data_IF_378914202424
#
_entry.id   IF_378914202424
#
_cell.length_a   1.000
_cell.length_b   1.000
_cell.length_c   1.000
_cell.angle_alpha   90.00
_cell.angle_beta   90.00
_cell.angle_gamma   90.00
#
_symmetry.space_group_name_H-M   'P 1'
#
loop_
_entity.id
_entity.type
_entity.pdbx_description
1 polymer ?
#
# COMPACT_ATOMS: atom_id res chain seq x y z
N UNK A 1 28.86 36.95 2.09
CA UNK A 1 28.55 35.91 2.12
C UNK A 1 27.89 35.10 1.40
N UNK A 2 28.85 33.76 1.31
CA UNK A 2 29.32 33.28 -0.50
C UNK A 2 28.09 32.56 -0.63
N UNK A 3 27.32 32.59 -1.66
CA UNK A 3 25.87 31.92 -2.48
C UNK A 3 25.95 30.15 -2.21
N UNK A 4 27.61 30.05 -2.23
CA UNK A 4 27.50 28.36 -2.41
C UNK A 4 27.37 27.82 -0.93
N UNK A 5 27.41 28.97 0.30
CA UNK A 5 27.60 28.25 1.66
C UNK A 5 26.21 27.95 1.51
N UNK A 6 25.31 29.22 1.72
CA UNK A 6 23.95 29.46 1.68
C UNK A 6 22.81 28.19 0.62
N UNK A 7 23.33 27.95 -0.03
CA UNK A 7 23.03 26.27 -0.74
C UNK A 7 23.32 25.35 -0.17
N UNK A 8 24.78 25.26 0.91
CA UNK A 8 24.48 23.84 1.46
C UNK A 8 24.16 24.10 3.09
N UNK A 9 23.84 25.10 3.13
CA UNK A 9 23.16 25.08 4.56
C UNK A 9 21.59 24.70 4.50
N UNK A 10 21.03 25.21 3.13
CA UNK A 10 19.80 24.70 2.95
C UNK A 10 19.41 23.99 2.44
N UNK A 11 20.16 22.51 2.06
CA UNK A 11 20.46 20.96 1.72
C UNK A 11 19.58 21.20 0.53
N UNK A 12 19.59 22.20 -0.28
CA UNK A 12 19.12 22.47 -2.01
C UNK A 12 19.55 21.75 -2.86
N UNK A 13 20.01 20.54 -2.86
CA UNK A 13 20.64 19.89 -4.13
C UNK A 13 19.54 19.64 -5.01
N UNK A 14 20.24 21.19 -6.16
CA UNK A 14 19.42 20.98 -7.55
C UNK A 14 19.87 19.32 -8.54
N UNK A 15 19.43 18.52 -8.40
CA UNK A 15 19.25 17.22 -9.33
C UNK A 15 18.44 17.85 -10.51
N UNK A 16 19.10 18.57 -11.47
CA UNK A 16 19.11 18.91 -12.48
C UNK A 16 19.82 17.92 -13.32
N UNK A 17 19.35 16.38 -13.06
CA UNK A 17 19.91 15.56 -14.34
C UNK A 17 18.79 15.06 -14.85
N UNK A 18 19.31 15.34 -16.70
CA UNK A 18 17.78 15.97 -17.60
C UNK A 18 17.85 13.78 -18.06
N UNK A 19 17.67 12.47 -16.73
CA UNK A 19 17.58 11.76 -17.12
C UNK A 19 16.55 11.01 -15.86
N UNK A 20 15.46 10.20 -16.59
CA UNK A 20 14.67 9.39 -15.89
C UNK A 20 14.69 9.20 -14.36
N UNK A 21 14.17 10.44 -13.48
CA UNK A 21 14.86 10.00 -12.35
C UNK A 21 13.75 8.98 -11.43
N UNK A 22 14.23 7.67 -11.33
CA UNK A 22 13.64 6.81 -10.45
C UNK A 22 13.64 6.91 -8.71
N UNK A 23 14.53 8.14 -8.76
CA UNK A 23 15.18 8.15 -7.24
C UNK A 23 14.01 9.38 -6.67
N UNK A 24 13.51 9.08 -5.33
CA UNK A 24 12.76 9.87 -4.47
C UNK A 24 13.29 11.25 -4.41
N UNK A 25 12.39 12.32 -4.75
CA UNK A 25 13.16 13.84 -4.39
C UNK A 25 13.46 13.66 -2.86
N UNK A 26 14.43 13.90 -2.13
CA UNK A 26 15.00 14.35 -0.84
C UNK A 26 14.37 16.15 -0.74
N UNK A 27 13.53 16.26 0.09
CA UNK A 27 13.19 17.38 0.49
C UNK A 27 13.39 17.95 1.58
N UNK A 28 13.94 17.98 2.62
CA UNK A 28 14.77 17.92 3.67
C UNK A 28 15.87 16.81 4.42
N UNK A 29 16.56 17.34 4.62
CA UNK A 29 17.67 16.30 5.52
C UNK A 29 17.82 16.83 7.41
N UNK A 30 17.30 16.03 8.08
CA UNK A 30 17.45 16.14 9.42
C UNK A 30 18.83 15.36 10.18
N UNK A 31 19.46 16.03 10.97
CA UNK A 31 20.89 14.94 11.66
C UNK A 31 19.46 14.94 13.13
N UNK A 32 19.81 13.78 13.51
CA UNK A 32 18.92 12.72 14.54
C UNK A 32 19.86 12.00 14.97
N UNK A 33 20.27 12.05 16.06
CA UNK A 33 21.42 12.19 17.21
C UNK A 33 22.53 11.03 16.36
N UNK A 34 23.31 11.90 15.39
CA UNK A 34 24.48 11.41 14.54
C UNK A 34 23.73 10.45 12.96
N UNK A 35 22.73 10.27 13.14
CA UNK A 35 21.86 9.97 11.76
C UNK A 35 21.53 11.03 10.55
N UNK A 36 21.52 10.51 9.79
CA UNK A 36 21.18 11.64 8.58
C UNK A 36 19.85 10.67 8.44
N UNK A 37 18.50 11.84 8.77
CA UNK A 37 17.08 11.42 8.40
C UNK A 37 17.00 12.02 7.01
N UNK A 38 16.34 11.17 6.09
CA UNK A 38 16.18 12.00 5.02
C UNK A 38 14.60 12.19 4.89
N UNK A 39 14.11 12.97 4.54
CA UNK A 39 12.71 13.47 4.37
C UNK A 39 12.40 13.38 2.47
N UNK A 40 12.00 12.01 2.38
CA UNK A 40 11.73 11.79 0.66
C UNK A 40 10.38 12.29 0.74
N UNK A 41 9.86 13.01 -0.89
CA UNK A 41 8.84 13.21 -1.66
C UNK A 41 7.55 12.27 -0.89
N UNK A 42 8.15 10.52 -0.96
CA UNK A 42 7.02 9.93 -0.83
C UNK A 42 6.11 9.59 0.99
N UNK A 43 7.56 10.45 1.47
CA UNK A 43 6.96 9.99 3.15
C UNK A 43 5.67 11.44 3.16
N UNK A 44 6.06 11.95 2.46
CA UNK A 44 5.41 13.77 2.74
C UNK A 44 3.95 12.83 1.95
N UNK A 45 3.77 12.49 0.63
CA UNK A 45 2.45 12.09 0.04
C UNK A 45 1.98 11.11 1.50
N UNK A 46 3.06 10.13 1.71
CA UNK A 46 1.95 9.33 2.48
C UNK A 46 1.65 9.74 3.75
N UNK A 47 2.36 11.23 4.55
CA UNK A 47 1.19 11.56 5.53
C UNK A 47 -0.06 12.40 5.10
N UNK A 48 0.38 12.76 3.82
CA UNK A 48 -0.62 13.87 3.75
C UNK A 48 -2.54 12.74 3.09
N UNK A 49 -2.02 11.58 2.72
CA UNK A 49 -2.85 10.60 2.35
C UNK A 49 -3.23 10.08 3.70
N UNK A 50 -2.64 9.75 4.76
CA UNK A 50 -2.86 9.18 5.85
C UNK A 50 -4.10 10.17 7.00
N UNK A 51 -3.39 11.39 6.78
CA UNK A 51 -4.38 12.92 7.19
C UNK A 51 -6.05 12.92 6.64
N UNK A 52 -5.63 12.88 5.04
CA UNK A 52 -6.84 12.89 4.21
C UNK A 52 -7.87 11.43 4.57
N UNK A 53 -7.53 10.24 4.68
CA UNK A 53 -7.94 9.48 5.24
C UNK A 53 -8.46 9.86 7.00
N UNK A 54 -7.43 9.75 7.37
CA UNK A 54 -8.61 10.37 9.48
C UNK A 54 -9.45 11.33 8.93
N UNK A 55 -9.20 12.37 8.32
CA UNK A 55 -10.18 13.76 7.95
C UNK A 55 -11.37 13.23 7.75
N UNK A 56 -11.11 12.08 6.52
CA UNK A 56 -12.84 11.47 5.99
C UNK A 56 -13.12 10.80 6.91
N UNK A 57 -12.74 9.71 7.69
CA UNK A 57 -13.19 8.77 8.46
C UNK A 57 -14.17 9.60 9.74
N UNK A 58 -13.42 10.64 10.09
CA UNK A 58 -13.87 11.68 11.03
C UNK A 58 -15.08 12.11 10.55
N UNK A 59 -14.97 13.26 9.41
CA UNK A 59 -16.13 13.41 8.85
C UNK A 59 -17.03 12.60 8.49
N UNK A 60 -16.87 11.11 8.19
CA UNK A 60 -17.83 10.00 7.98
C UNK A 60 -18.54 10.10 9.43
N UNK A 61 -17.52 9.23 10.00
CA UNK A 61 -18.61 9.78 11.51
C UNK A 61 -18.95 10.32 12.43
N UNK A 62 -18.78 11.84 12.11
CA UNK A 62 -20.05 13.43 12.17
C UNK A 62 -20.89 12.84 11.91
N UNK A 63 -21.25 12.47 10.14
CA UNK A 63 -22.56 12.35 9.63
C UNK A 63 -23.16 11.34 10.02
N UNK A 64 -22.64 10.07 10.77
CA UNK A 64 -23.21 8.71 10.82
C UNK A 64 -24.49 9.30 11.73
N UNK A 65 -24.54 10.13 12.55
CA UNK A 65 -25.24 10.51 13.34
C UNK A 65 -26.84 10.52 12.63
N UNK A 66 -26.91 11.16 11.60
CA UNK A 66 -27.98 11.42 10.76
C UNK A 66 -28.34 10.55 9.63
N UNK A 67 -27.78 9.71 9.53
CA UNK A 67 -27.76 8.38 8.83
C UNK A 67 -29.61 7.73 9.20
N UNK A 68 -29.61 7.42 7.70
CA UNK A 68 -31.34 7.06 7.70
C UNK A 68 -30.84 5.76 7.52
N UNK A 69 -32.69 5.13 7.80
CA UNK A 69 -32.37 3.62 7.64
C UNK A 69 -32.46 3.22 5.74
N UNK A 70 -33.05 4.17 5.18
CA UNK A 70 -33.04 4.29 3.58
C UNK A 70 -31.77 5.18 3.43
N UNK A 71 -30.78 4.63 2.73
CA UNK A 71 -29.57 5.19 2.62
C UNK A 71 -29.75 5.89 1.24
N UNK A 72 -29.26 7.21 1.00
CA UNK A 72 -29.73 7.90 0.14
C UNK A 72 -28.08 8.93 -0.09
N UNK A 73 -27.80 8.72 -1.36
CA UNK A 73 -26.49 9.96 -1.82
C UNK A 73 -25.41 9.31 -1.46
N UNK A 74 -25.05 10.08 -0.39
CA UNK A 74 -23.62 10.14 -0.12
C UNK A 74 -23.34 9.02 1.13
N UNK A 75 -24.44 8.56 1.87
CA UNK A 75 -24.66 7.56 3.07
C UNK A 75 -24.49 5.60 1.83
N UNK A 76 -24.88 6.10 1.11
CA UNK A 76 -25.29 4.62 0.10
C UNK A 76 -23.92 4.49 -0.57
N UNK A 77 -23.20 5.45 -0.72
CA UNK A 77 -21.52 5.26 -1.56
C UNK A 77 -20.73 4.72 0.02
N UNK A 78 -20.90 5.13 0.93
CA UNK A 78 -20.34 4.50 1.92
C UNK A 78 -20.72 3.49 2.38
N UNK A 79 -21.94 2.88 2.99
CA UNK A 79 -22.64 1.95 2.62
C UNK A 79 -21.92 0.54 1.97
N UNK A 80 -22.35 1.34 1.05
CA UNK A 80 -21.84 0.02 -0.50
C UNK A 80 -20.35 -0.14 -0.20
N UNK A 81 -19.77 0.32 0.06
CA UNK A 81 -17.90 0.19 0.27
C UNK A 81 -17.80 -0.39 1.33
N UNK A 82 -18.43 -0.85 2.31
CA UNK A 82 -18.12 -0.94 3.37
C UNK A 82 -19.11 -2.22 3.47
N UNK A 83 -20.02 -2.37 2.68
CA UNK A 83 -20.77 -3.83 2.75
C UNK A 83 -19.98 -4.61 1.58
N UNK A 84 -19.75 -4.24 0.43
CA UNK A 84 -18.66 -4.87 -0.55
C UNK A 84 -17.59 -5.51 0.05
N UNK A 85 -16.88 -4.72 1.00
CA UNK A 85 -15.71 -5.34 2.13
C UNK A 85 -16.35 -6.34 2.70
N UNK A 86 -17.23 -6.12 3.42
CA UNK A 86 -17.80 -7.39 4.48
C UNK A 86 -18.11 -8.63 3.49
N UNK A 87 -18.48 -8.61 2.59
CA UNK A 87 -18.94 -9.54 1.39
C UNK A 87 -17.64 -10.06 0.94
N UNK A 88 -16.19 -9.41 0.70
CA UNK A 88 -15.32 -10.20 0.29
C UNK A 88 -14.40 -10.70 1.89
N UNK A 89 -14.09 -10.10 3.06
CA UNK A 89 -14.22 -11.12 3.90
C UNK A 89 -14.98 -12.31 4.44
N UNK A 90 -15.99 -12.33 3.81
CA UNK A 90 -17.01 -13.30 4.41
C UNK A 90 -16.68 -14.41 3.43
N UNK A 91 -16.27 -14.29 2.15
CA UNK A 91 -15.94 -15.06 0.83
C UNK A 91 -14.35 -15.64 1.47
N UNK A 92 -13.66 -14.56 1.85
CA UNK A 92 -12.30 -14.93 1.78
C UNK A 92 -11.70 -15.76 3.16
N UNK A 93 -12.18 -15.28 3.98
CA UNK A 93 -12.41 -15.63 5.55
C UNK A 93 -13.81 -16.03 6.17
N UNK A 94 -13.81 -17.09 7.58
CA UNK A 94 -15.14 -17.62 8.22
C UNK A 94 -15.74 -16.10 8.81
N UNK A 95 -16.86 -16.44 9.07
CA UNK A 95 -17.91 -15.60 9.85
C UNK A 95 -17.55 -15.24 10.92
N UNK A 96 -16.66 -16.06 11.66
CA UNK A 96 -15.77 -16.23 13.10
C UNK A 96 -14.98 -14.96 12.76
N UNK A 97 -14.41 -14.27 11.78
CA UNK A 97 -13.44 -13.58 12.03
C UNK A 97 -13.79 -12.13 10.77
N UNK A 98 -15.00 -11.77 11.03
CA UNK A 98 -15.74 -10.54 10.86
C UNK A 98 -14.89 -9.11 11.09
N UNK A 99 -14.55 -9.21 12.60
CA UNK A 99 -14.32 -7.96 12.72
C UNK A 99 -12.59 -7.42 12.19
N UNK A 100 -12.09 -8.08 11.52
CA UNK A 100 -10.68 -8.01 10.16
C UNK A 100 -11.18 -7.21 9.76
N UNK A 101 -12.54 -7.42 9.11
CA UNK A 101 -13.13 -6.40 7.73
C UNK A 101 -13.10 -4.70 7.95
N UNK A 102 -13.05 -4.04 9.15
CA UNK A 102 -12.33 -2.64 9.43
C UNK A 102 -11.08 -2.76 9.43
N UNK A 103 -10.22 -3.39 9.76
CA UNK A 103 -8.90 -3.59 9.36
C UNK A 103 -8.49 -3.27 7.96
N UNK A 104 -8.56 -4.50 7.01
CA UNK A 104 -8.84 -4.79 5.68
C UNK A 104 -9.05 -3.02 5.08
N UNK A 105 -10.31 -3.19 5.43
CA UNK A 105 -11.17 -1.57 5.30
C UNK A 105 -10.27 -0.21 4.74
N UNK A 106 -9.21 -0.58 6.20
CA UNK A 106 -8.39 0.67 6.24
C UNK A 106 -7.09 0.11 5.31
N UNK A 107 -6.55 -0.57 5.03
CA UNK A 107 -5.12 -0.99 4.36
C UNK A 107 -6.34 -0.69 2.82
N UNK A 108 -6.81 -1.34 1.77
CA UNK A 108 -7.85 -1.39 1.14
C UNK A 108 -7.51 0.17 0.78
N UNK A 109 -8.15 1.03 1.58
CA UNK A 109 -8.63 2.51 1.56
C UNK A 109 -7.09 3.38 0.95
N UNK A 110 -6.08 2.61 2.22
CA UNK A 110 -4.34 3.33 2.22
C UNK A 110 -3.72 3.19 1.03
N UNK A 111 -4.23 1.97 0.38
CA UNK A 111 -3.46 1.17 -0.75
C UNK A 111 -3.68 1.69 -1.97
N UNK A 112 -5.26 1.92 -2.18
CA UNK A 112 -6.28 2.27 -2.91
C UNK A 112 -5.98 3.62 -3.18
N UNK A 113 -5.97 4.78 -2.19
CA UNK A 113 -5.56 6.07 -2.42
C UNK A 113 -3.51 6.00 -3.08
N UNK A 114 -2.99 5.64 -2.41
CA UNK A 114 -1.62 5.37 -2.58
C UNK A 114 -1.78 5.23 -4.18
N UNK A 115 -2.18 4.57 -4.43
CA UNK A 115 -1.99 4.01 -6.16
C UNK A 115 -2.62 5.24 -6.91
N UNK A 116 -3.66 5.15 -6.89
CA UNK A 116 -4.24 6.72 -7.28
C UNK A 116 -3.42 7.51 -7.11
N UNK A 117 -3.20 8.30 -6.05
CA UNK A 117 -2.05 9.48 -5.84
C UNK A 117 -1.05 9.93 -7.35
N UNK A 118 -1.08 8.58 -8.39
CA UNK A 118 0.35 8.60 -9.25
C UNK A 118 -0.81 9.86 -10.37
N UNK A 119 -2.40 9.90 -10.29
CA UNK A 119 -3.14 10.69 -11.53
C UNK A 119 -3.51 11.89 -10.74
N UNK A 120 -3.25 12.09 -9.26
CA UNK A 120 -2.78 14.04 -9.05
C UNK A 120 -1.71 14.35 -9.04
N UNK A 121 -0.62 13.81 -9.59
CA UNK A 121 0.46 14.19 -9.98
C UNK A 121 1.87 13.66 -9.12
N UNK A 122 1.41 13.42 -7.88
CA UNK A 122 2.04 12.60 -6.59
C UNK A 122 2.94 11.53 -6.53
N UNK A 123 4.11 11.44 -5.96
CA UNK A 123 4.66 10.20 -6.70
C UNK A 123 3.93 9.55 -5.79
N UNK A 124 3.20 7.95 -5.90
CA UNK A 124 2.66 7.32 -5.27
C UNK A 124 3.58 6.28 -3.91
N UNK A 125 2.99 6.43 -2.88
CA UNK A 125 3.94 6.05 -1.81
C UNK A 125 4.34 4.31 -2.14
N UNK A 126 3.54 3.84 -2.78
CA UNK A 126 3.81 2.36 -3.03
C UNK A 126 4.74 2.27 -4.20
N UNK A 127 5.39 3.44 -5.00
CA UNK A 127 6.42 3.28 -5.78
C UNK A 127 7.80 3.39 -5.06
N UNK A 128 7.61 3.65 -3.72
CA UNK A 128 9.18 3.11 -2.92
C UNK A 128 8.74 1.88 -2.05
N UNK A 129 10.26 0.61 -2.28
CA UNK A 129 9.78 -0.62 -1.70
C UNK A 129 10.22 -0.48 -0.17
N UNK A 130 10.30 0.49 0.51
CA UNK A 130 10.25 0.91 2.07
C UNK A 130 8.76 1.06 2.40
N UNK A 131 7.67 1.47 1.82
CA UNK A 131 6.17 1.76 2.12
C UNK A 131 5.50 0.19 1.77
N UNK A 132 5.75 -0.42 0.69
CA UNK A 132 5.09 -1.57 0.21
C UNK A 132 5.83 -2.60 1.16
N UNK A 133 7.12 -2.44 1.80
CA UNK A 133 7.48 -3.72 2.66
C UNK A 133 7.06 -3.63 4.27
N UNK A 134 6.78 -2.14 4.12
CA UNK A 134 6.00 -2.00 5.27
C UNK A 134 4.30 -2.28 5.64
N UNK A 135 3.78 -2.14 4.82
CA UNK A 135 2.75 -2.76 4.50
C UNK A 135 2.19 -4.04 4.64
N UNK A 136 3.36 -5.06 3.95
CA UNK A 136 3.70 -6.51 3.88
C UNK A 136 3.84 -6.96 5.30
N UNK A 137 4.77 -6.42 5.93
CA UNK A 137 5.80 -7.03 7.12
C UNK A 137 4.21 -6.38 8.29
N UNK A 138 2.91 -5.19 7.83
CA UNK A 138 1.87 -5.35 9.13
C UNK A 138 1.36 -6.34 8.85
N UNK A 139 0.80 -6.96 7.65
CA UNK A 139 0.14 -7.63 7.52
C UNK A 139 0.72 -9.38 7.68
N UNK A 140 1.80 -9.24 7.79
CA UNK A 140 2.76 -10.98 8.08
C UNK A 140 2.49 -10.46 9.60
N UNK A 141 2.77 -9.65 10.12
CA UNK A 141 3.29 -9.43 11.83
C UNK A 141 1.45 -9.66 12.16
N UNK A 142 0.35 -9.68 11.51
CA UNK A 142 -0.95 -9.67 11.98
C UNK A 142 -1.21 -11.37 11.49
N UNK A 143 -0.52 -11.91 10.76
CA UNK A 143 -0.89 -12.86 10.67
C UNK A 143 -0.39 -14.08 11.37
N UNK A 144 0.65 -14.08 11.49
CA UNK A 144 1.17 -14.10 12.70
C UNK A 144 0.69 -14.26 14.33
N UNK A 145 0.74 -13.18 14.97
CA UNK A 145 0.04 -12.91 15.87
C UNK A 145 -1.40 -13.78 15.93
N UNK A 146 -1.94 -13.75 14.87
CA UNK A 146 -3.38 -14.44 14.67
C UNK A 146 -3.36 -15.68 15.16
N UNK A 147 -2.52 -16.01 14.06
CA UNK A 147 -1.94 -17.97 14.07
C UNK A 147 -1.91 -18.34 15.58
N UNK A 148 -1.21 -17.27 16.70
CA UNK A 148 -0.48 -17.73 17.43
C UNK A 148 -1.57 -17.45 18.50
N UNK A 149 -2.56 -16.61 18.82
CA UNK A 149 -3.57 -16.42 19.75
C UNK A 149 -4.71 -17.69 19.14
N UNK A 150 -5.12 -18.19 17.91
CA UNK A 150 -6.12 -19.22 17.69
C UNK A 150 -5.20 -20.04 17.39
N UNK A 151 -4.21 -20.67 17.30
CA UNK A 151 -4.03 -21.86 17.38
C UNK A 151 -2.90 -22.55 18.53
N UNK A 152 -2.24 -21.60 18.82
CA UNK A 152 -1.90 -21.78 20.28
C UNK A 152 -0.62 -23.15 19.95
N UNK A 153 -0.30 -24.29 20.49
CA UNK A 153 0.48 -25.42 20.93
C UNK A 153 0.40 -25.62 18.88
N UNK A 154 -0.94 -25.90 18.69
CA UNK A 154 -1.07 -26.38 17.58
C UNK A 154 -0.50 -25.85 16.21
N UNK A 155 -0.36 -24.25 16.30
CA UNK A 155 0.35 -23.56 15.44
C UNK A 155 1.80 -23.82 14.89
N UNK A 156 2.82 -24.15 16.19
CA UNK A 156 3.56 -24.49 15.95
C UNK A 156 4.16 -26.17 15.24
N UNK A 157 2.81 -26.65 15.75
CA UNK A 157 3.00 -28.08 14.99
C UNK A 157 2.79 -27.96 13.69
N UNK A 158 1.87 -27.31 13.06
CA UNK A 158 1.84 -26.84 11.38
C UNK A 158 2.93 -26.92 10.74
N UNK A 159 3.87 -26.14 11.39
CA UNK A 159 5.33 -26.02 10.65
C UNK A 159 6.46 -27.42 10.69
N UNK A 160 6.27 -28.83 11.54
CA UNK A 160 6.82 -29.56 11.44
C UNK A 160 5.73 -30.82 10.94
N UNK A 161 4.43 -30.56 10.61
CA UNK A 161 3.70 -32.16 10.15
C UNK A 161 3.74 -31.31 8.68
N UNK A 162 3.31 -32.56 8.12
CA UNK A 162 3.83 -33.78 7.57
C UNK A 162 5.20 -34.35 8.45
N UNK A 163 6.17 -34.04 7.80
CA UNK A 163 7.60 -34.29 8.26
C UNK A 163 8.47 -33.18 8.92
N UNK A 164 9.17 -33.52 9.80
CA UNK A 164 10.08 -32.57 10.33
C UNK A 164 11.32 -32.08 8.86
N UNK A 165 11.71 -33.00 8.53
CA UNK A 165 12.16 -32.56 7.48
C UNK A 165 11.78 -31.02 6.52
N UNK A 166 10.73 -31.26 6.68
CA UNK A 166 9.88 -30.07 6.02
C UNK A 166 10.08 -28.74 6.44
N UNK A 167 10.09 -28.80 7.52
CA UNK A 167 10.79 -27.12 8.58
C UNK A 167 11.05 -26.10 7.83
N UNK A 168 12.07 -27.06 7.27
CA UNK A 168 12.89 -25.53 6.47
C UNK A 168 12.99 -24.91 5.66
N UNK A 169 11.89 -25.78 4.40
CA UNK A 169 11.01 -25.34 3.50
C UNK A 169 10.02 -24.47 4.00
N UNK A 170 9.50 -24.96 5.20
CA UNK A 170 8.07 -23.91 5.52
C UNK A 170 8.58 -23.07 6.10
N UNK A 171 9.73 -22.29 6.73
CA UNK A 171 10.24 -21.50 7.14
C UNK A 171 10.58 -20.54 6.15
N UNK A 172 11.18 -21.22 4.77
CA UNK A 172 11.77 -20.29 3.87
C UNK A 172 10.19 -19.71 3.32
N UNK A 173 9.19 -20.62 3.18
CA UNK A 173 7.96 -20.38 2.53
C UNK A 173 7.44 -18.79 3.39
N UNK A 174 7.43 -19.01 4.20
CA UNK A 174 6.50 -18.13 5.47
C UNK A 174 7.51 -16.88 4.96
N UNK A 175 8.97 -17.03 4.89
CA UNK A 175 9.50 -15.28 4.34
C UNK A 175 9.47 -14.93 3.13
N UNK A 176 9.15 -16.22 2.19
CA UNK A 176 8.98 -15.44 1.07
C UNK A 176 7.85 -15.02 1.13
N UNK A 177 6.39 -14.96 1.79
CA UNK A 177 5.51 -14.12 1.87
C UNK A 177 5.11 -12.64 1.58
N UNK A 178 5.79 -12.30 3.08
CA UNK A 178 5.72 -10.81 3.07
C UNK A 178 6.68 -9.92 1.94
N UNK A 179 7.41 -10.95 1.10
CA UNK A 179 8.52 -10.09 0.26
C UNK A 179 7.82 -10.54 -1.36
N UNK A 180 7.02 -11.53 -0.88
CA UNK A 180 6.52 -11.57 -2.56
C UNK A 180 5.26 -10.20 -2.73
N UNK A 181 4.27 -10.38 -1.54
CA UNK A 181 3.33 -9.02 -1.57
C UNK A 181 4.18 -7.89 -1.33
N UNK A 182 5.13 -7.56 -0.93
CA UNK A 182 5.77 -6.24 -1.29
C UNK A 182 6.28 -6.04 -2.54
N UNK A 183 6.80 -6.96 -2.98
CA UNK A 183 7.42 -6.81 -5.00
C UNK A 183 6.07 -6.69 -5.76
N UNK A 184 4.95 -7.68 -5.39
CA UNK A 184 3.92 -7.34 -6.33
C UNK A 184 3.43 -5.95 -6.42
N UNK A 185 3.29 -5.35 -5.30
CA UNK A 185 3.03 -4.05 -4.82
C UNK A 185 3.28 -3.21 -5.58
N UNK A 186 5.08 -3.24 -5.39
CA UNK A 186 5.71 -2.46 -6.02
C UNK A 186 5.97 -2.27 -7.34
N UNK A 187 6.27 -3.45 -8.17
CA UNK A 187 6.60 -3.73 -9.10
C UNK A 187 5.75 -3.42 -10.03
N UNK A 188 4.20 -3.29 -9.56
CA UNK A 188 3.05 -3.17 -10.81
C UNK A 188 3.11 -0.92 -10.85
N UNK A 189 3.37 -0.67 -9.54
CA UNK A 189 3.48 0.86 -9.79
C UNK A 189 4.62 1.01 -10.67
N UNK A 190 5.76 0.74 -9.99
CA UNK A 190 7.07 0.78 -10.56
C UNK A 190 6.92 0.46 -12.25
N UNK A 191 6.95 -0.37 -12.46
CA UNK A 191 6.49 -1.22 -13.91
C UNK A 191 5.94 -0.07 -14.70
N UNK A 192 4.71 0.63 -14.32
CA UNK A 192 4.23 1.56 -14.99
C UNK A 192 4.66 2.82 -15.00
N UNK A 193 5.27 3.24 -14.07
CA UNK A 193 6.12 4.67 -13.82
C UNK A 193 7.68 4.27 -15.12
N UNK A 194 8.34 3.10 -14.81
CA UNK A 194 8.90 2.99 -16.14
C UNK A 194 8.14 3.04 -17.40
N UNK A 195 7.46 2.68 -17.52
CA UNK A 195 7.02 2.46 -18.96
C UNK A 195 6.60 3.62 -18.99
N UNK A 196 5.80 4.53 -18.63
CA UNK A 196 5.55 6.08 -18.64
C UNK A 196 6.30 6.81 -18.96
N UNK A 197 7.76 7.46 -18.40
CA UNK A 197 8.50 7.61 -19.00
C UNK A 197 9.33 7.10 -20.17
N UNK A 198 9.59 5.94 -20.67
CA UNK A 198 9.44 5.87 -21.91
C UNK A 198 8.68 6.41 -22.55
N UNK A 199 7.79 6.08 -22.88
CA UNK A 199 6.28 6.83 -23.64
C UNK A 199 6.85 8.23 -23.91
N UNK A 200 6.90 8.86 -22.35
CA UNK A 200 7.16 10.38 -22.11
C UNK A 200 8.45 10.89 -23.10
N UNK A 201 9.42 10.19 -23.33
CA UNK A 201 10.54 10.19 -24.40
C UNK A 201 10.73 9.74 -25.66
N UNK A 202 9.08 9.59 -25.79
CA UNK A 202 9.03 9.34 -27.28
C UNK A 202 8.53 10.95 -28.18
N UNK A 203 9.06 10.88 -29.61
CA UNK A 203 8.42 12.16 -30.53
C UNK A 203 6.89 12.59 -30.31
N UNK A 204 6.64 13.84 -30.27
CA UNK A 204 5.86 14.75 -29.90
C UNK A 204 4.12 14.30 -30.60
N UNK A 205 4.80 13.41 -31.58
CA UNK A 205 3.53 13.19 -32.54
C UNK A 205 2.94 11.56 -31.94
N UNK A 206 3.51 11.37 -31.11
CA UNK A 206 3.18 9.61 -30.51
C UNK A 206 2.67 9.68 -29.22
N UNK A 207 3.33 10.73 -28.55
CA UNK A 207 2.36 11.44 -27.10
C UNK A 207 1.11 11.88 -27.57
N UNK A 208 0.41 12.36 -28.73
CA UNK A 208 -1.04 12.38 -28.33
C UNK A 208 -1.78 11.55 -28.36
N UNK A 209 -2.19 11.16 -26.98
CA UNK A 209 -3.13 10.59 -26.26
C UNK A 209 -2.76 8.81 -25.67
N UNK A 210 -1.91 8.93 -26.39
CA UNK A 210 -1.12 7.60 -25.59
C UNK A 210 -0.92 7.35 -24.23
N UNK A 211 -0.07 8.32 -23.56
CA UNK A 211 0.07 8.43 -22.32
C UNK A 211 -1.28 8.92 -21.58
N UNK A 212 -2.45 9.48 -21.87
CA UNK A 212 -3.88 9.62 -21.23
C UNK A 212 -4.36 7.72 -21.13
N UNK A 213 -4.42 6.88 -22.22
CA UNK A 213 -4.76 5.45 -22.24
C UNK A 213 -3.81 4.72 -20.79
N UNK A 214 -2.43 5.05 -21.24
CA UNK A 214 -1.21 4.32 -20.23
C UNK A 214 -1.96 4.40 -18.49
N UNK A 215 -2.02 5.80 -18.54
CA UNK A 215 -2.30 6.51 -17.17
C UNK A 215 -3.47 5.70 -16.60
N UNK A 216 -4.21 5.91 -17.30
CA UNK A 216 -5.76 5.15 -17.42
C UNK A 216 -5.54 3.56 -17.00
N UNK A 217 -4.87 2.80 -17.61
CA UNK A 217 -4.79 0.90 -17.33
C UNK A 217 -3.83 1.31 -16.41
N UNK A 218 -2.41 1.88 -16.45
CA UNK A 218 -1.62 1.56 -15.47
C UNK A 218 -1.93 2.14 -13.44
N UNK A 219 -2.25 3.33 -14.02
CA UNK A 219 -2.80 4.12 -12.43
C UNK A 219 -4.49 3.55 -11.69
N UNK A 220 -4.90 3.36 -12.87
CA UNK A 220 -6.76 3.42 -12.39
C UNK A 220 -6.54 1.59 -12.57
N UNK A 221 -6.76 1.45 -13.32
CA UNK A 221 -7.16 -0.07 -13.68
C UNK A 221 -5.93 -1.23 -12.60
N UNK A 222 -4.93 -1.16 -13.25
CA UNK A 222 -3.91 -2.00 -12.54
C UNK A 222 -3.79 -1.27 -11.04
N UNK A 223 -3.88 -0.54 -10.41
CA UNK A 223 -3.86 0.14 -9.29
C UNK A 223 -5.00 -0.47 -8.37
N UNK A 224 -6.38 -0.25 -9.32
CA UNK A 224 -7.53 -0.76 -8.46
C UNK A 224 -7.30 -2.76 -8.51
N UNK A 225 -6.94 -3.00 -9.18
CA UNK A 225 -6.89 -4.73 -9.23
C UNK A 225 -6.06 -5.06 -8.38
N UNK A 226 -4.83 -4.25 -8.27
CA UNK A 226 -3.69 -4.32 -7.12
C UNK A 226 -4.18 -4.67 -5.79
N UNK A 227 -5.03 -3.52 -5.65
CA UNK A 227 -5.01 -3.39 -4.50
C UNK A 227 -6.47 -4.56 -3.68
N UNK A 228 -7.23 -5.16 -4.59
CA UNK A 228 -7.81 -5.80 -4.20
C UNK A 228 -7.17 -7.17 -4.14
N UNK A 229 -6.35 -7.45 -5.17
CA UNK A 229 -5.65 -8.53 -4.93
C UNK A 229 -4.61 -8.78 -3.57
N UNK A 230 -3.99 -7.63 -3.07
CA UNK A 230 -3.13 -7.50 -2.12
C UNK A 230 -4.20 -8.14 -0.81
N UNK A 231 -5.37 -7.26 -0.71
CA UNK A 231 -6.30 -7.45 0.78
C UNK A 231 -6.89 -9.08 0.45
N UNK A 232 -6.83 -9.43 -0.56
CA UNK A 232 -7.83 -10.79 -0.86
C UNK A 232 -6.53 -11.81 -0.13
N UNK A 233 -5.10 -11.51 -1.15
CA UNK A 233 -3.90 -12.66 -0.77
C UNK A 233 -3.85 -12.52 0.92
N UNK A 234 -3.93 -11.15 1.19
CA UNK A 234 -3.56 -10.83 2.91
C UNK A 234 -4.53 -11.81 3.83
N UNK A 235 -6.23 -11.73 3.88
CA UNK A 235 -7.51 -12.78 3.83
C UNK A 235 -6.98 -14.24 4.25
N UNK A 236 -6.70 -14.42 2.94
CA UNK A 236 -6.30 -16.04 2.81
C UNK A 236 -4.96 -16.30 3.64
N UNK A 237 -4.06 -15.46 3.51
CA UNK A 237 -2.87 -16.04 4.63
C UNK A 237 -3.45 -15.87 5.83
N UNK A 238 -3.91 -15.16 6.25
CA UNK A 238 -4.46 -14.95 7.46
C UNK A 238 -5.11 -16.77 8.02
N UNK A 239 -5.85 -16.33 7.25
CA UNK A 239 -7.24 -17.69 7.21
C UNK A 239 -6.45 -19.11 7.25
N UNK A 240 -5.34 -19.11 6.39
CA UNK A 240 -4.56 -20.38 6.39
C UNK A 240 -4.03 -20.80 7.80
N UNK A 241 -3.70 -19.69 8.37
CA UNK A 241 -2.51 -19.70 9.77
C UNK A 241 -3.53 -19.90 11.14
N UNK A 242 -4.94 -19.31 10.52
CA UNK A 242 -6.28 -19.53 11.21
C UNK A 242 -7.04 -20.67 11.62
N UNK A 243 -6.52 -21.46 10.48
CA UNK A 243 -7.36 -22.77 10.49
C UNK A 243 -7.07 -24.04 11.01
N UNK A 244 -7.87 -24.46 11.91
CA UNK A 244 -8.29 -25.27 12.61
C UNK A 244 -7.19 -26.74 12.71
#
# INVERSE_FOLDING_TARGET
MNPFLLKKLIGIVDNQSSGFDIESKILARFDVAGQEVWLTQTVVTTWIIMAALILFAFAVRVKLKNFKDKPEGFQNVIELGVENMYKLVLTCMTEKYDYFGKWFFGVFCFILCSNLSGLLGFRAPTADLSTTVAVALATFVMMHFMGICTGKGSYFKGYIEPLPFLLPLNIVSEIATPISLSFRLFGNIMGGMVIMSLVYGLPRWLNFGIPAVLHTYFDVFAGCIQTVVFVMLSMTFIKDKIAD
#
